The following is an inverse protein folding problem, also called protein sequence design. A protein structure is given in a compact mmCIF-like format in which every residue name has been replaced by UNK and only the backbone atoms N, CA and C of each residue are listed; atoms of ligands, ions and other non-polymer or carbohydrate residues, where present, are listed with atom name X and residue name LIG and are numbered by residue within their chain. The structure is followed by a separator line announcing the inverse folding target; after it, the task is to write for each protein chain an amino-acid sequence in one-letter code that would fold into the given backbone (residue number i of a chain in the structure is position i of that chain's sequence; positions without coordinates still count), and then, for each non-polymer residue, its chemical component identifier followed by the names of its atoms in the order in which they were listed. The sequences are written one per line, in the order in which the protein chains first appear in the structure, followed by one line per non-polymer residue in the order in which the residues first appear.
data_IF_091146909010
#
_entry.id   IF_091146909010
#
_cell.length_a   1.000
_cell.length_b   1.000
_cell.length_c   1.000
_cell.angle_alpha   90.00
_cell.angle_beta   90.00
_cell.angle_gamma   90.00
#
_symmetry.space_group_name_H-M   'P 1'
#
loop_
_entity.id
_entity.type
_entity.pdbx_description
1 polymer ?
#
# COMPACT_ATOMS: atom_id res chain seq x y z
N UNK A 1 1.67 15.97 2.90
CA UNK A 1 2.41 14.39 3.37
C UNK A 1 2.46 13.40 2.45
N UNK A 2 3.28 12.17 2.44
CA UNK A 2 3.83 11.25 1.58
C UNK A 2 2.43 10.39 1.88
N UNK A 3 1.85 8.94 0.94
CA UNK A 3 0.97 8.03 1.53
C UNK A 3 2.19 6.72 0.89
N UNK A 4 1.27 5.80 1.54
CA UNK A 4 1.99 4.40 1.16
C UNK A 4 0.16 3.37 0.51
N UNK A 5 0.26 3.06 -0.33
CA UNK A 5 -0.61 1.72 -0.45
C UNK A 5 0.05 0.43 -0.13
N UNK A 6 -0.50 -0.16 0.22
CA UNK A 6 0.31 -1.77 0.46
C UNK A 6 -0.58 -3.10 0.18
N UNK A 7 0.33 -3.85 -0.33
CA UNK A 7 -0.27 -4.95 -0.62
C UNK A 7 -0.59 -5.99 0.63
N UNK A 8 0.91 -6.64 1.19
CA UNK A 8 0.25 -7.45 1.90
C UNK A 8 2.09 -7.38 2.87
N UNK A 9 2.28 -8.32 3.70
CA UNK A 9 3.57 -8.71 4.52
C UNK A 9 5.06 -7.84 4.86
N UNK A 10 4.42 -6.43 5.08
CA UNK A 10 5.71 -5.71 5.90
C UNK A 10 5.67 -5.43 6.68
N UNK A 11 5.40 -5.61 8.17
CA UNK A 11 4.95 -5.40 9.22
C UNK A 11 5.93 -4.36 10.26
N UNK A 12 7.26 -4.33 10.25
CA UNK A 12 8.14 -3.82 10.49
C UNK A 12 8.18 -2.40 9.92
N UNK A 13 8.31 -2.19 8.82
CA UNK A 13 8.04 -1.15 8.00
C UNK A 13 6.91 -0.10 8.07
N UNK A 14 5.59 -1.14 8.01
CA UNK A 14 4.58 -0.40 8.56
C UNK A 14 4.91 0.19 9.40
N UNK A 15 5.05 -0.45 11.00
CA UNK A 15 5.17 0.06 12.35
C UNK A 15 6.31 1.71 12.02
N UNK A 16 7.49 1.61 11.16
CA UNK A 16 7.79 2.68 11.01
C UNK A 16 7.56 3.74 9.98
N UNK A 17 6.34 3.50 9.68
CA UNK A 17 5.81 4.64 8.51
C UNK A 17 5.09 5.03 9.44
N UNK A 18 4.60 4.38 10.42
CA UNK A 18 3.18 5.44 11.20
C UNK A 18 3.73 6.00 12.33
N UNK A 19 4.96 5.59 12.82
CA UNK A 19 5.59 6.10 13.83
C UNK A 19 6.54 7.01 13.35
N UNK A 20 6.70 7.12 11.59
CA UNK A 20 6.75 8.85 11.20
C UNK A 20 5.56 9.29 10.30
N UNK A 21 4.36 9.23 10.94
CA UNK A 21 3.15 10.55 10.69
C UNK A 21 2.89 9.80 9.10
N UNK A 22 3.41 8.72 8.35
CA UNK A 22 2.49 8.74 7.05
C UNK A 22 1.41 7.66 6.97
N UNK A 23 0.40 8.43 6.09
CA UNK A 23 -1.04 8.00 5.82
C UNK A 23 -0.30 6.34 5.08
N UNK A 24 -1.27 4.92 5.77
CA UNK A 24 -1.34 3.90 4.76
C UNK A 24 -2.23 3.61 5.17
N UNK A 25 -2.41 2.58 3.75
CA UNK A 25 -3.58 2.60 3.23
C UNK A 25 -3.28 0.77 2.67
N UNK A 26 -4.21 -0.03 3.37
CA UNK A 26 -4.23 -1.50 2.70
C UNK A 26 -4.90 -1.44 1.18
N UNK A 27 -4.29 -2.08 0.51
CA UNK A 27 -5.61 -2.44 -0.95
C UNK A 27 -5.53 -3.92 -0.89
N UNK A 28 -6.25 -4.86 -1.16
CA UNK A 28 -5.94 -6.43 -1.24
C UNK A 28 -7.33 -6.51 -2.03
N UNK A 29 -6.41 -7.78 -2.89
CA UNK A 29 -7.43 -8.41 -3.81
C UNK A 29 -8.25 -9.58 -2.97
N UNK A 30 -7.71 -10.17 -1.50
CA UNK A 30 -7.69 -11.51 -1.05
C UNK A 30 -7.93 -11.30 0.20
N UNK A 31 -8.69 -10.80 0.74
CA UNK A 31 -9.46 -10.86 2.55
C UNK A 31 -8.77 -11.87 3.39
N UNK A 32 -8.33 -13.59 2.59
CA UNK A 32 -7.74 -14.00 3.99
C UNK A 32 -6.29 -13.42 3.63
N UNK A 33 -5.57 -12.97 2.83
CA UNK A 33 -4.17 -13.12 2.81
C UNK A 33 -4.15 -11.76 3.80
N UNK A 34 -5.22 -10.63 3.81
CA UNK A 34 -5.10 -9.06 4.89
C UNK A 34 -5.30 -10.56 6.16
N UNK A 35 -6.11 -11.30 6.12
CA UNK A 35 -6.34 -11.95 7.48
C UNK A 35 -4.67 -12.53 8.41
N UNK A 36 -3.74 -13.21 7.22
CA UNK A 36 -2.88 -13.57 7.20
C UNK A 36 -1.71 -13.24 8.08
N UNK A 37 -1.46 -11.97 7.26
CA UNK A 37 -0.44 -10.86 7.19
C UNK A 37 -0.56 -9.82 8.60
N UNK A 38 -2.12 -9.28 8.12
CA UNK A 38 -2.41 -8.16 8.73
C UNK A 38 -3.11 -8.07 10.70
N UNK A 39 -3.82 -9.24 10.29
CA UNK A 39 -4.32 -9.51 11.95
C UNK A 39 -3.59 -9.73 12.97
N UNK A 40 -2.48 -10.20 13.24
CA UNK A 40 -1.78 -10.39 13.97
C UNK A 40 -1.20 -8.72 14.37
N UNK A 41 -0.98 -7.65 13.33
CA UNK A 41 -1.10 -6.12 14.02
C UNK A 41 -2.30 -5.68 14.44
N UNK A 42 -2.66 -6.27 16.17
CA UNK A 42 -3.76 -5.83 16.72
C UNK A 42 -3.81 -4.23 16.74
N UNK A 43 -4.56 -3.68 16.97
CA UNK A 43 -5.27 -2.11 16.47
C UNK A 43 -4.62 -1.52 15.01
N UNK A 44 -5.23 -2.57 13.86
CA UNK A 44 -5.42 -2.37 12.49
C UNK A 44 -5.81 -1.22 12.24
N UNK A 45 -7.16 -1.15 12.82
CA UNK A 45 -7.62 0.47 12.67
C UNK A 45 -6.94 1.66 12.76
N UNK A 46 -5.75 1.70 14.03
CA UNK A 46 -4.81 2.72 14.56
C UNK A 46 -3.64 2.36 13.44
N UNK A 47 -3.36 1.57 12.73
CA UNK A 47 -2.21 1.44 12.01
C UNK A 47 -2.27 2.13 10.64
N UNK A 48 -3.89 1.36 10.09
CA UNK A 48 -4.02 1.70 8.73
C UNK A 48 -5.13 2.82 8.35
N UNK A 49 -4.84 3.58 8.31
CA UNK A 49 -5.91 4.85 7.22
C UNK A 49 -7.13 4.46 6.91
N UNK A 50 -7.11 3.41 6.14
CA UNK A 50 -8.38 2.96 4.85
C UNK A 50 -7.33 1.20 5.04
N UNK A 51 -8.75 0.75 4.55
CA UNK A 51 -8.43 -1.05 4.37
C UNK A 51 -9.54 -0.80 2.91
N UNK A 52 -9.05 -1.09 1.50
CA UNK A 52 -9.58 -1.52 0.71
C UNK A 52 -9.75 -3.34 0.44
N UNK A 53 -10.66 -3.93 0.19
CA UNK A 53 -11.22 -5.20 0.24
C UNK A 53 -12.37 -5.53 -1.30
N UNK A 54 -11.39 -5.49 -2.39
CA UNK A 54 -11.95 -6.03 -3.82
C UNK A 54 -13.06 -6.23 -3.78
N UNK A 55 -13.17 -7.49 -2.62
CA UNK A 55 -14.65 -7.66 -2.50
C UNK A 55 -15.97 -6.96 -1.94
N UNK A 56 -15.71 -5.94 -1.25
CA UNK A 56 -16.57 -5.17 -0.25
C UNK A 56 -16.46 -4.20 -1.56
N UNK A 57 -16.10 -3.70 -2.41
CA UNK A 57 -15.92 -1.86 -3.17
C UNK A 57 -16.35 -2.79 -5.28
N UNK A 58 -16.40 -3.87 -5.36
CA UNK A 58 -16.45 -4.39 -6.24
C UNK A 58 -15.60 -4.06 -7.42
N UNK A 59 -14.82 -3.87 -7.12
CA UNK A 59 -13.51 -3.92 -8.31
C UNK A 59 -12.59 -4.36 -7.70
N UNK A 60 -11.34 -4.70 -8.35
CA UNK A 60 -10.15 -5.68 -8.40
C UNK A 60 -9.11 -4.80 -8.54
N UNK A 61 -7.99 -5.11 -8.40
CA UNK A 61 -6.36 -4.58 -8.95
C UNK A 61 -6.24 -5.73 -10.13
N UNK A 62 -5.53 -5.52 -11.38
CA UNK A 62 -4.99 -3.94 -11.58
C UNK A 62 -6.08 -3.04 -12.41
N UNK A 63 -7.46 -2.61 -12.19
CA UNK A 63 -8.25 -2.07 -12.27
C UNK A 63 -8.00 -0.67 -11.89
N UNK A 64 -7.53 0.18 -12.76
CA UNK A 64 -8.00 1.71 -12.53
C UNK A 64 -8.09 2.41 -11.04
N UNK A 65 -9.76 2.06 -11.73
CA UNK A 65 -10.65 2.50 -10.60
C UNK A 65 -10.53 2.38 -9.00
N UNK A 66 -10.02 1.17 -8.38
CA UNK A 66 -9.67 0.67 -7.22
C UNK A 66 -8.25 1.68 -6.51
N UNK A 67 -7.46 1.89 -7.49
CA UNK A 67 -6.48 3.17 -7.29
C UNK A 67 -6.88 3.96 -6.91
N UNK A 68 -7.63 4.72 -7.18
CA UNK A 68 -8.65 6.19 -7.31
C UNK A 68 -9.57 6.11 -6.06
N UNK A 69 -9.88 5.02 -5.93
CA UNK A 69 -10.89 4.90 -4.93
C UNK A 69 -9.94 4.52 -3.34
N UNK A 70 -9.02 4.01 -3.39
CA UNK A 70 -7.86 3.78 -2.63
C UNK A 70 -7.43 5.26 -2.16
N UNK A 71 -6.83 5.93 -2.86
CA UNK A 71 -6.16 7.00 -2.75
C UNK A 71 -7.25 8.33 -1.81
N UNK A 72 -8.51 8.19 -2.72
CA UNK A 72 -9.59 9.28 -2.01
C UNK A 72 -10.06 8.85 -0.96
N UNK A 73 -9.85 7.60 -0.81
CA UNK A 73 -10.14 7.20 0.92
C UNK A 73 -8.87 7.75 1.55
N UNK A 74 -7.14 7.26 1.49
CA UNK A 74 -6.18 7.68 2.19
C UNK A 74 -6.47 9.60 2.27
N UNK A 75 -6.64 9.98 1.15
CA UNK A 75 -6.53 11.54 1.11
C UNK A 75 -5.24 11.61 0.81
N UNK A 76 -5.23 11.18 -0.58
CA UNK A 76 -3.82 11.32 -1.04
C UNK A 76 -3.64 11.60 -2.72
N UNK A 77 -2.65 12.13 -3.19
CA UNK A 77 -2.45 12.41 -4.79
C UNK A 77 -1.84 11.36 -5.26
N UNK A 78 -1.72 10.76 -6.52
CA UNK A 78 -0.95 9.73 -6.75
C UNK A 78 0.57 10.10 -6.57
N UNK A 79 0.72 11.88 -6.86
CA UNK A 79 2.03 12.01 -7.15
C UNK A 79 2.62 12.08 -5.98
N UNK A 80 2.03 11.78 -4.70
CA UNK A 80 2.83 11.85 -3.50
C UNK A 80 2.45 10.47 -2.73
N UNK A 81 2.08 8.97 -3.39
CA UNK A 81 2.00 8.04 -2.75
C UNK A 81 2.61 6.97 -3.87
N UNK A 82 2.90 5.98 -2.98
CA UNK A 82 4.16 4.89 -3.09
C UNK A 82 2.84 3.50 -2.82
N UNK A 83 2.84 3.05 -3.72
CA UNK A 83 2.26 1.46 -3.85
C UNK A 83 3.22 0.56 -4.08
N UNK A 84 3.01 -0.44 -3.26
CA UNK A 84 4.06 -1.34 -2.89
C UNK A 84 3.10 -3.20 -2.98
N UNK A 85 3.46 -3.41 -4.21
CA UNK A 85 2.94 -4.77 -4.30
C UNK A 85 3.55 -6.27 -5.43
N UNK A 86 3.66 -7.36 -4.75
CA UNK A 86 4.36 -8.44 -5.24
C UNK A 86 3.98 -8.84 -6.87
N UNK A 87 3.19 -8.20 -7.68
CA UNK A 87 2.51 -8.19 -8.76
C UNK A 87 3.11 -6.86 -9.77
N UNK A 88 3.11 -7.55 -10.84
CA UNK A 88 3.84 -6.58 -11.71
C UNK A 88 2.71 -5.93 -12.46
N UNK A 89 1.95 -6.06 -12.76
CA UNK A 89 1.11 -5.82 -13.52
C UNK A 89 0.08 -4.92 -12.63
N UNK A 90 0.02 -5.05 -11.32
CA UNK A 90 -0.88 -4.49 -10.18
C UNK A 90 -0.06 -3.13 -9.95
N UNK A 91 1.51 -3.22 -10.37
CA UNK A 91 2.51 -2.02 -10.36
C UNK A 91 2.63 -1.35 -11.35
N UNK A 92 2.78 -1.85 -12.26
CA UNK A 92 2.21 -1.31 -13.93
C UNK A 92 1.00 -0.34 -13.72
N UNK A 93 -0.24 -0.76 -13.22
CA UNK A 93 -1.38 0.05 -13.35
C UNK A 93 -1.19 1.14 -12.28
N UNK A 94 -0.69 0.80 -11.04
CA UNK A 94 -0.48 1.89 -10.27
C UNK A 94 0.60 3.04 -11.07
N UNK A 95 1.67 2.90 -11.66
CA UNK A 95 2.17 3.73 -11.90
C UNK A 95 1.56 4.30 -13.37
N UNK A 96 1.03 3.91 -14.29
CA UNK A 96 0.17 4.54 -15.26
C UNK A 96 -0.86 5.45 -15.27
N UNK A 97 -1.53 5.57 -13.84
CA UNK A 97 -2.29 6.71 -12.94
C UNK A 97 -1.36 7.56 -12.09
N UNK A 98 -0.08 7.93 -12.40
CA UNK A 98 1.36 8.44 -11.54
C UNK A 98 1.56 8.35 -10.24
N UNK A 99 1.12 7.23 -9.95
CA UNK A 99 1.71 6.49 -8.40
C UNK A 99 2.97 6.31 -8.43
N UNK A 100 3.55 5.98 -7.59
CA UNK A 100 5.11 5.33 -7.60
C UNK A 100 5.17 4.01 -7.08
N UNK A 101 4.94 3.25 -8.41
CA UNK A 101 4.75 1.90 -8.34
C UNK A 101 6.26 1.56 -8.01
N UNK A 102 5.95 0.65 -6.69
CA UNK A 102 7.12 -0.29 -6.11
C UNK A 102 7.00 -1.94 -6.36
N UNK A 103 7.74 -2.72 -7.28
CA UNK A 103 7.74 -4.21 -7.13
C UNK A 103 8.74 -4.77 -5.87
N UNK A 104 7.52 -5.72 -5.01
CA UNK A 104 8.48 -6.20 -3.67
C UNK A 104 8.04 -7.70 -4.41
N UNK A 105 9.68 -7.74 -4.31
CA UNK A 105 10.33 -9.28 -4.47
C UNK A 105 10.16 -10.24 -3.10
N UNK A 106 10.60 -11.69 -3.13
CA UNK A 106 10.61 -12.38 -1.66
C UNK A 106 11.60 -11.52 -1.21
N UNK A 107 12.67 -11.07 -1.35
CA UNK A 107 13.29 -10.00 -0.60
C UNK A 107 13.26 -9.30 -0.78
N UNK A 108 12.37 -8.59 0.41
CA UNK A 108 11.40 -7.32 0.64
C UNK A 108 13.06 -5.80 0.46
N UNK A 109 13.91 -6.29 0.88
CA UNK A 109 14.86 -4.99 1.36
C UNK A 109 15.07 -3.79 -0.18
N UNK A 110 14.86 -4.31 -1.41
CA UNK A 110 14.99 -3.32 -2.25
C UNK A 110 13.74 -2.53 -2.00
N UNK A 111 12.49 -3.00 -2.32
CA UNK A 111 11.58 -2.44 -1.94
C UNK A 111 11.42 -1.51 -1.10
N UNK A 112 11.87 -1.75 0.50
CA UNK A 112 11.75 -0.72 1.24
C UNK A 112 13.31 0.18 1.18
N UNK A 113 13.79 -0.07 0.52
CA UNK A 113 15.22 1.03 0.27
C UNK A 113 14.56 2.43 -0.70
N UNK A 114 13.83 1.37 -1.60
CA UNK A 114 13.31 2.52 -2.80
C UNK A 114 11.71 3.58 -1.92
N UNK A 115 11.28 2.65 -1.39
CA UNK A 115 10.04 3.42 -0.23
C UNK A 115 10.98 4.99 0.50
N UNK A 116 11.78 4.26 1.22
CA UNK A 116 12.82 5.20 1.89
C UNK A 116 13.34 6.22 1.56
N UNK A 117 13.67 6.17 0.21
CA UNK A 117 14.37 6.99 -0.45
C UNK A 117 13.17 7.97 -1.15
N UNK A 118 12.03 7.78 -1.78
CA UNK A 118 11.08 8.66 -1.96
C UNK A 118 10.54 9.94 -0.73
N UNK A 119 10.60 8.96 0.70
CA UNK A 119 10.14 9.51 1.86
C UNK A 119 11.15 10.57 2.27
N UNK A 120 12.62 10.33 2.03
CA UNK A 120 13.40 10.66 2.57
C UNK A 120 13.80 10.49 4.46
N UNK A 121 13.31 8.94 4.40
CA UNK A 121 13.18 8.33 5.86
C UNK A 121 14.54 7.63 5.26
N UNK A 122 15.61 7.11 6.27
CA UNK A 122 16.82 6.90 6.31
C UNK A 122 17.18 5.54 7.56
#
# INVERSE_FOLDING_TARGET
GFAFALSAGMTKFVHDLKQNGFRIGILTNNVREFREYWWPLMDFQQVFDTVVDSHEVGMRKPNPDIYHLTMNRIGAEPSRTAFLDDLQANVDAANAIGMHGILVEEDQSGAIARARELTGLV
#
